data_IF_457787219792
#
_entry.id   IF_457787219792
#
_cell.length_a   1.000
_cell.length_b   1.000
_cell.length_c   1.000
_cell.angle_alpha   90.00
_cell.angle_beta   90.00
_cell.angle_gamma   90.00
#
_symmetry.space_group_name_H-M   'P 1'
#
loop_
_entity.id
_entity.type
_entity.pdbx_description
1 polymer ?
#
# COMPACT_ATOMS: atom_id res chain seq x y z
N UNK A 1 -11.00 13.56 16.10
CA UNK A 1 -11.16 14.19 15.05
C UNK A 1 -10.64 13.94 13.78
N UNK A 2 -11.95 13.19 12.96
CA UNK A 2 -12.36 12.38 12.07
C UNK A 2 -11.88 12.93 10.47
N UNK A 3 -10.37 12.22 9.81
CA UNK A 3 -10.52 13.25 8.79
C UNK A 3 -11.04 12.49 7.70
N UNK A 4 -12.21 13.43 6.84
CA UNK A 4 -13.12 12.95 6.18
C UNK A 4 -12.26 13.35 4.56
N UNK A 5 -11.75 11.91 4.12
CA UNK A 5 -11.57 12.13 2.67
C UNK A 5 -12.52 12.98 1.83
N UNK A 6 -12.03 13.79 0.68
CA UNK A 6 -13.13 14.17 -0.24
C UNK A 6 -13.75 12.45 -1.09
N UNK A 7 -15.19 12.74 -1.10
CA UNK A 7 -15.77 12.08 -1.85
C UNK A 7 -15.79 11.99 -3.13
N UNK A 8 -14.75 10.56 -3.84
CA UNK A 8 -15.01 10.89 -5.24
C UNK A 8 -15.22 9.30 -5.84
N UNK A 9 -16.16 8.91 -6.51
CA UNK A 9 -16.39 8.06 -7.36
C UNK A 9 -15.75 6.80 -7.23
N UNK A 10 -16.37 5.67 -6.98
CA UNK A 10 -15.68 4.01 -6.68
C UNK A 10 -16.05 3.98 -8.02
N UNK A 11 -14.45 3.51 -8.83
CA UNK A 11 -14.53 2.67 -9.99
C UNK A 11 -14.02 1.53 -9.42
N UNK A 12 -14.79 0.50 -8.97
CA UNK A 12 -14.72 -0.80 -8.97
C UNK A 12 -13.87 -1.27 -9.82
N UNK A 13 -12.60 -1.93 -9.49
CA UNK A 13 -11.59 -2.55 -10.36
C UNK A 13 -11.80 -3.70 -10.51
N UNK A 14 -12.96 -4.53 -11.11
CA UNK A 14 -12.76 -5.64 -11.18
C UNK A 14 -11.90 -6.75 -11.28
N UNK A 15 -11.98 -7.51 -10.03
CA UNK A 15 -10.79 -8.40 -9.46
C UNK A 15 -10.75 -9.76 -11.03
N UNK A 16 -11.63 -9.86 -11.93
CA UNK A 16 -11.67 -10.70 -13.03
C UNK A 16 -11.37 -10.70 -14.30
N UNK A 17 -10.64 -9.61 -14.65
CA UNK A 17 -10.23 -9.09 -16.05
C UNK A 17 -9.45 -8.66 -16.63
N UNK A 18 -7.75 -8.58 -16.14
CA UNK A 18 -7.06 -7.88 -16.61
C UNK A 18 -6.32 -9.37 -17.14
N UNK A 19 -6.11 -9.35 -18.21
CA UNK A 19 -5.12 -10.34 -18.99
C UNK A 19 -4.05 -9.36 -19.46
N UNK A 20 -3.41 -8.94 -18.26
CA UNK A 20 -1.96 -8.52 -18.70
C UNK A 20 -1.15 -9.10 -17.24
N UNK A 21 0.65 -9.06 -17.57
CA UNK A 21 1.25 -9.37 -16.83
C UNK A 21 1.32 -8.47 -15.22
N UNK A 22 0.37 -8.72 -14.86
CA UNK A 22 0.05 -8.13 -13.35
C UNK A 22 0.86 -8.64 -12.35
N UNK A 23 2.13 -8.80 -12.18
CA UNK A 23 2.96 -8.90 -11.70
C UNK A 23 2.61 -8.44 -10.08
N UNK A 24 1.94 -9.48 -9.41
CA UNK A 24 1.65 -9.30 -8.21
C UNK A 24 2.86 -8.44 -7.00
N UNK A 25 2.66 -7.19 -6.81
CA UNK A 25 3.39 -6.44 -5.84
C UNK A 25 3.38 -6.83 -4.70
N UNK A 26 4.77 -7.16 -4.19
CA UNK A 26 4.93 -7.65 -2.54
C UNK A 26 3.57 -7.32 -1.95
N UNK A 27 3.48 -5.94 -1.77
CA UNK A 27 2.76 -5.17 -0.72
C UNK A 27 1.60 -4.67 -1.10
N UNK A 28 0.81 -5.83 -2.28
CA UNK A 28 -0.72 -5.56 -2.91
C UNK A 28 -1.55 -5.57 -1.40
N UNK A 29 -1.50 -5.94 -0.10
CA UNK A 29 -2.14 -6.07 0.84
C UNK A 29 -2.39 -4.70 1.54
N UNK A 30 -1.14 -3.90 1.76
CA UNK A 30 -1.12 -2.76 1.82
C UNK A 30 -1.64 -1.83 1.20
N UNK A 31 -1.33 -1.50 -0.48
CA UNK A 31 -1.82 -1.18 -1.07
C UNK A 31 -3.64 -1.28 -0.90
N UNK A 32 -3.87 -2.39 -0.83
CA UNK A 32 -5.62 -2.83 -0.33
C UNK A 32 -5.98 -1.99 1.02
N UNK A 33 -5.28 -1.55 1.83
CA UNK A 33 -5.59 -1.00 2.98
C UNK A 33 -5.63 0.61 2.34
N UNK A 34 -4.07 0.91 1.63
CA UNK A 34 -4.52 2.54 0.85
C UNK A 34 -5.86 2.46 0.33
N UNK A 35 -6.49 2.05 -0.40
CA UNK A 35 -7.88 1.85 -0.93
C UNK A 35 -9.01 1.93 -0.36
N UNK A 36 -8.56 0.95 1.08
CA UNK A 36 -9.93 0.44 2.19
C UNK A 36 -10.36 2.04 2.88
N UNK A 37 -9.13 2.94 3.18
CA UNK A 37 -8.88 4.26 3.59
C UNK A 37 -9.49 5.09 2.87
N UNK A 38 -9.53 5.01 1.60
CA UNK A 38 -10.32 6.30 0.33
C UNK A 38 -8.74 6.57 0.33
N UNK A 39 -7.62 6.33 0.41
CA UNK A 39 -6.25 6.88 -0.30
C UNK A 39 -5.41 6.85 -1.42
N UNK A 40 -4.68 7.32 -2.48
CA UNK A 40 -4.50 7.11 -3.27
C UNK A 40 -3.06 6.84 -3.00
N UNK A 41 -2.23 6.09 -3.81
CA UNK A 41 -0.66 6.05 -3.10
C UNK A 41 -0.21 7.06 -3.45
N UNK A 42 -0.13 8.06 -3.88
CA UNK A 42 0.00 9.46 -3.96
C UNK A 42 -0.13 10.69 -3.18
N UNK A 43 -1.21 9.87 -2.47
CA UNK A 43 -1.96 11.06 -1.01
C UNK A 43 -1.08 10.68 -0.07
N UNK A 44 -0.93 9.37 0.54
CA UNK A 44 -0.01 8.74 1.43
C UNK A 44 1.58 8.84 1.01
N UNK A 45 2.24 9.16 -0.33
CA UNK A 45 3.31 9.56 -0.50
C UNK A 45 3.75 10.92 -0.27
N UNK A 46 2.87 11.93 -0.21
CA UNK A 46 2.88 13.08 0.11
C UNK A 46 2.86 13.34 1.42
N UNK A 47 1.19 12.22 2.19
CA UNK A 47 1.73 12.92 3.60
C UNK A 47 2.99 12.12 4.04
N UNK A 48 3.31 11.51 4.23
CA UNK A 48 4.72 10.92 4.70
C UNK A 48 5.56 11.49 4.43
N UNK A 49 6.08 12.46 3.12
CA UNK A 49 6.86 13.43 2.56
C UNK A 49 7.84 12.53 2.04
N UNK A 50 7.66 11.32 1.45
CA UNK A 50 8.07 10.61 0.06
C UNK A 50 7.76 11.10 -1.16
N UNK A 51 8.83 10.85 -2.39
CA UNK A 51 8.54 11.27 -3.55
C UNK A 51 7.49 9.80 -4.24
N UNK A 52 6.97 10.13 -5.08
CA UNK A 52 5.87 9.09 -6.01
C UNK A 52 6.64 7.47 -6.70
N UNK A 53 7.94 8.46 -7.12
CA UNK A 53 9.10 7.18 -7.44
C UNK A 53 8.98 6.11 -6.38
N UNK A 54 9.62 6.83 -5.27
CA UNK A 54 9.70 6.22 -3.96
C UNK A 54 8.86 5.44 -3.01
N UNK A 55 7.48 5.89 -3.37
CA UNK A 55 6.67 5.00 -3.23
C UNK A 55 6.31 3.70 -3.96
N UNK A 56 6.83 3.82 -5.22
CA UNK A 56 6.02 2.77 -6.29
C UNK A 56 7.43 2.06 -6.02
N UNK A 57 8.96 2.71 -5.58
CA UNK A 57 9.69 1.24 -5.37
C UNK A 57 9.47 0.74 -4.20
N UNK A 58 9.19 1.50 -3.38
CA UNK A 58 8.74 0.36 -1.79
C UNK A 58 7.61 -0.21 -2.28
N UNK A 59 6.53 -0.16 -2.99
CA UNK A 59 5.47 -1.16 -3.51
C UNK A 59 5.51 -2.12 -4.22
N UNK A 60 6.75 -2.23 -4.92
CA UNK A 60 7.47 -3.20 -5.46
C UNK A 60 8.48 -3.83 -5.24
N UNK A 61 8.75 -3.56 -3.46
CA UNK A 61 9.81 -4.25 -3.25
C UNK A 61 11.20 -4.05 -3.50
N UNK A 62 11.59 -3.09 -4.25
CA UNK A 62 12.78 -2.87 -4.82
C UNK A 62 13.61 -2.14 -3.62
N UNK A 63 12.83 -1.27 -2.25
CA UNK A 63 13.58 -0.99 -0.99
C UNK A 63 12.59 -1.14 -0.27
N UNK A 64 13.34 -1.51 1.06
CA UNK A 64 12.49 -2.02 2.42
C UNK A 64 11.69 -0.71 2.83
N UNK A 65 10.70 -0.73 3.87
CA UNK A 65 10.05 0.35 4.44
C UNK A 65 10.95 0.46 5.58
N UNK A 66 11.44 1.62 5.55
CA UNK A 66 12.17 2.39 6.89
C UNK A 66 11.18 2.66 8.06
N UNK A 67 10.92 1.66 9.36
CA UNK A 67 10.50 2.39 10.45
C UNK A 67 9.90 3.57 10.92
N UNK A 68 10.32 4.59 10.28
CA UNK A 68 9.71 6.04 10.32
C UNK A 68 8.80 6.06 9.21
N UNK A 69 8.93 5.91 8.14
CA UNK A 69 7.38 5.63 7.12
C UNK A 69 6.52 4.69 7.63
N UNK A 70 7.11 3.40 8.34
CA UNK A 70 6.02 2.69 8.95
C UNK A 70 4.97 3.07 10.14
N UNK A 71 5.27 3.73 10.72
CA UNK A 71 4.95 4.65 11.87
C UNK A 71 4.34 5.85 11.26
N UNK A 72 4.47 6.83 10.25
CA UNK A 72 3.65 7.52 9.59
C UNK A 72 2.75 6.72 9.05
N UNK A 73 2.76 6.10 8.38
CA UNK A 73 1.52 5.47 7.42
C UNK A 73 1.00 4.35 8.33
N UNK A 74 1.02 4.21 9.75
CA UNK A 74 0.18 4.03 10.45
C UNK A 74 -0.79 4.69 11.15
N UNK A 75 -0.12 6.09 11.55
CA UNK A 75 -0.67 7.49 11.81
C UNK A 75 -1.57 7.41 10.66
N UNK A 76 -1.35 8.05 9.74
CA UNK A 76 -2.71 8.42 8.62
C UNK A 76 -3.66 7.67 8.37
N UNK A 77 -3.40 6.33 7.90
CA UNK A 77 -4.62 5.44 8.14
C UNK A 77 -5.37 4.68 9.15
N UNK A 78 -4.74 5.51 10.51
CA UNK A 78 -4.87 4.60 11.81
C UNK A 78 -4.96 3.09 11.49
N UNK A 79 -4.17 2.38 11.33
CA UNK A 79 -4.09 0.42 11.07
C UNK A 79 -3.43 0.39 12.37
N UNK A 80 -4.12 -0.36 13.00
CA UNK A 80 -3.66 -1.07 14.38
C UNK A 80 -2.32 -1.32 14.85
N UNK A 81 -1.17 -1.65 15.11
CA UNK A 81 -0.30 -2.48 15.60
C UNK A 81 0.02 -3.75 15.02
N UNK A 82 -1.08 -4.39 15.39
CA UNK A 82 -1.56 -6.16 14.85
C UNK A 82 -1.32 -6.37 13.28
N UNK A 83 -1.98 -5.67 12.78
CA UNK A 83 -2.09 -5.38 11.23
C UNK A 83 -0.80 -5.28 10.36
N UNK A 84 0.16 -4.42 11.23
CA UNK A 84 1.58 -4.06 10.55
C UNK A 84 2.42 -5.02 10.38
N UNK A 85 2.45 -6.15 10.97
CA UNK A 85 3.13 -7.20 10.59
C UNK A 85 2.79 -8.20 9.08
N UNK A 86 1.48 -8.05 9.10
CA UNK A 86 0.93 -8.77 8.04
C UNK A 86 0.92 -7.76 6.50
N UNK A 87 0.83 -6.50 6.81
CA UNK A 87 1.00 -5.40 5.63
C UNK A 87 2.20 -4.89 5.43
N UNK A 88 3.55 -4.71 6.31
CA UNK A 88 4.99 -4.31 6.15
C UNK A 88 6.12 -5.55 5.94
N UNK A 89 5.49 -6.57 6.51
CA UNK A 89 6.34 -7.87 6.26
C UNK A 89 5.66 -9.05 5.77
N UNK A 90 4.94 -8.90 4.25
CA UNK A 90 4.21 -10.22 4.23
C UNK A 90 5.51 -11.18 3.77
N UNK A 91 5.07 -12.30 4.79
CA UNK A 91 5.87 -13.81 4.67
C UNK A 91 6.05 -13.72 2.99
N UNK A 92 7.38 -14.05 2.75
CA UNK A 92 7.65 -14.56 1.53
C UNK A 92 7.33 -15.84 1.41
N UNK A 93 6.03 -16.28 1.23
CA UNK A 93 6.36 -17.68 0.60
C UNK A 93 7.17 -17.47 -0.79
N UNK A 94 7.90 -18.50 -0.40
CA UNK A 94 8.80 -18.43 -1.99
C UNK A 94 8.33 -18.79 -3.08
N UNK A 95 9.09 -17.71 -3.83
CA UNK A 95 9.00 -17.71 -5.21
C UNK A 95 9.92 -18.88 -5.29
N UNK A 96 9.23 -20.00 -5.78
CA UNK A 96 10.10 -21.31 -6.36
C UNK A 96 9.80 -20.94 -7.79
N UNK A 97 10.25 -21.20 -8.60
CA UNK A 97 10.49 -21.19 -10.06
C UNK A 97 11.27 -20.41 -10.66
N UNK A 98 12.16 -20.88 -11.76
CA UNK A 98 12.80 -22.15 -12.19
C UNK A 98 14.05 -21.25 -12.54
#
# INVERSE_FOLDING_TARGET
MGCRPPRRRNKMLNTSTIRGTFRQIPYWKLRGRFHSCGFRDQEIANAIGIGTDTMSKRMNGKQPWTSTEIAEICKTLDIPQDEIGELFFPTVEKGESA
#
